data_IF_347925317007
#
_entry.id   IF_347925317007
#
_cell.length_a   1.000
_cell.length_b   1.000
_cell.length_c   1.000
_cell.angle_alpha   90.00
_cell.angle_beta   90.00
_cell.angle_gamma   90.00
#
_symmetry.space_group_name_H-M   'P 1'
#
loop_
_entity.id
_entity.type
_entity.pdbx_description
1 polymer ?
#
# COMPACT_ATOMS: atom_id res chain seq x y z
N UNK A 1 28.96 10.83 2.32
CA UNK A 1 27.83 10.70 3.14
C UNK A 1 26.80 10.74 1.56
N UNK A 2 26.32 9.58 1.38
CA UNK A 2 25.21 9.49 0.13
C UNK A 2 24.21 8.78 0.65
N UNK A 3 24.49 8.32 1.45
CA UNK A 3 23.31 7.36 2.19
C UNK A 3 21.96 8.10 2.76
N UNK A 4 21.98 9.34 3.93
CA UNK A 4 21.30 9.64 4.00
C UNK A 4 20.27 10.70 3.00
N UNK A 5 20.77 10.81 1.90
CA UNK A 5 19.79 11.38 0.87
C UNK A 5 18.81 10.39 0.42
N UNK A 6 19.04 9.02 -0.04
CA UNK A 6 18.78 8.06 -0.10
C UNK A 6 17.61 7.38 0.67
N UNK A 7 17.78 7.13 1.55
CA UNK A 7 17.32 7.06 3.09
C UNK A 7 16.00 7.98 2.91
N UNK A 8 16.29 9.45 3.07
CA UNK A 8 15.45 10.24 3.10
C UNK A 8 14.26 10.10 2.03
N UNK A 9 14.55 9.93 0.68
CA UNK A 9 13.74 10.12 -0.46
C UNK A 9 12.95 8.82 -0.47
N UNK A 10 13.53 7.58 0.12
CA UNK A 10 12.44 6.14 0.29
C UNK A 10 11.63 6.60 1.70
N UNK A 11 12.24 7.61 2.76
CA UNK A 11 10.69 7.83 3.82
C UNK A 11 9.35 8.31 3.30
N UNK A 12 10.06 9.33 2.39
CA UNK A 12 8.98 10.43 2.12
C UNK A 12 7.81 9.47 1.36
N UNK A 13 8.57 8.61 0.60
CA UNK A 13 7.75 8.06 -0.64
C UNK A 13 6.56 6.70 0.20
N UNK A 14 7.47 6.37 0.97
CA UNK A 14 6.63 5.65 2.59
C UNK A 14 5.58 6.22 3.01
N UNK A 15 5.77 7.53 3.43
CA UNK A 15 4.93 8.40 4.02
C UNK A 15 4.07 8.87 3.20
N UNK A 16 4.31 9.20 1.96
CA UNK A 16 2.90 9.71 0.90
C UNK A 16 2.24 8.78 0.58
N UNK A 17 2.60 7.36 0.44
CA UNK A 17 2.06 6.25 0.10
C UNK A 17 0.68 5.82 1.63
N UNK A 18 1.45 5.92 2.64
CA UNK A 18 0.70 5.93 3.94
C UNK A 18 -0.39 7.00 3.98
N UNK A 19 0.02 8.23 3.69
CA UNK A 19 -1.13 9.06 3.96
C UNK A 19 -2.46 9.14 2.91
N UNK A 20 -1.83 8.84 1.86
CA UNK A 20 -2.90 8.09 0.74
C UNK A 20 -3.96 7.05 0.95
N UNK A 21 -3.11 5.95 1.40
CA UNK A 21 -4.04 4.85 1.48
C UNK A 21 -4.97 4.81 3.24
N UNK A 22 -4.21 5.76 4.27
CA UNK A 22 -5.10 5.66 5.18
C UNK A 22 -6.21 6.68 5.16
N UNK A 23 -6.09 7.82 3.58
CA UNK A 23 -7.13 9.12 4.06
C UNK A 23 -8.31 8.14 3.02
N UNK A 24 -7.81 6.78 1.92
CA UNK A 24 -8.70 5.90 1.14
C UNK A 24 -9.51 5.30 2.47
N UNK A 25 -8.99 5.00 3.68
CA UNK A 25 -9.60 3.91 4.78
C UNK A 25 -10.61 5.03 5.33
N UNK A 26 -10.09 6.37 5.74
CA UNK A 26 -10.68 7.15 6.23
C UNK A 26 -11.98 7.85 5.72
N UNK A 27 -12.25 7.44 4.67
CA UNK A 27 -13.26 7.70 3.81
C UNK A 27 -14.46 6.50 3.83
N UNK A 28 -13.51 5.72 4.28
CA UNK A 28 -14.67 4.31 4.68
C UNK A 28 -14.64 3.28 3.14
N UNK A 29 -13.98 4.40 2.37
CA UNK A 29 -13.70 3.09 1.01
C UNK A 29 -12.57 2.09 1.20
N UNK A 30 -12.87 0.82 0.99
CA UNK A 30 -12.15 -0.53 0.99
C UNK A 30 -11.45 -1.00 -0.70
N UNK A 31 -12.03 -0.37 -1.61
CA UNK A 31 -11.37 -0.42 -2.76
C UNK A 31 -11.66 0.62 -3.84
N UNK A 32 -10.33 0.69 -4.44
CA UNK A 32 -10.13 2.00 -5.47
C UNK A 32 -9.62 1.59 -6.59
N UNK A 33 -9.94 2.36 -7.86
CA UNK A 33 -8.89 2.44 -8.94
C UNK A 33 -7.46 2.65 -9.11
N UNK A 34 -6.58 1.78 -9.50
CA UNK A 34 -5.46 1.50 -9.41
C UNK A 34 -4.54 3.00 -10.03
N UNK A 35 -5.66 3.83 -11.12
CA UNK A 35 -5.21 5.04 -11.71
C UNK A 35 -5.80 6.43 -11.10
N UNK A 36 -6.39 6.34 -10.09
CA UNK A 36 -6.98 7.08 -8.80
C UNK A 36 -5.78 7.11 -8.19
N UNK A 37 -5.28 6.27 -7.36
CA UNK A 37 -4.45 6.01 -6.51
C UNK A 37 -3.01 6.77 -7.27
N UNK A 38 -2.85 6.43 -8.63
CA UNK A 38 -1.84 6.73 -9.30
C UNK A 38 -2.00 8.53 -9.75
N UNK A 39 -2.73 8.75 -9.86
CA UNK A 39 -3.15 10.96 -9.86
C UNK A 39 -2.36 11.25 -8.53
N UNK A 40 -2.96 10.62 -7.66
CA UNK A 40 -2.83 10.81 -5.86
C UNK A 40 -1.40 11.11 -5.91
N UNK A 41 -0.31 10.43 -6.20
CA UNK A 41 0.86 9.90 -6.29
C UNK A 41 1.35 8.79 -5.46
N UNK A 42 0.70 7.44 -5.48
CA UNK A 42 0.45 6.70 -4.96
C UNK A 42 1.99 6.06 -5.90
N UNK A 43 2.81 5.69 -4.90
CA UNK A 43 3.47 4.43 -5.83
C UNK A 43 4.03 3.09 -5.16
N UNK A 44 3.32 2.03 -6.12
CA UNK A 44 2.95 0.85 -5.73
C UNK A 44 4.52 0.21 -5.12
N UNK A 45 5.63 0.10 -5.65
CA UNK A 45 6.75 -0.63 -5.15
C UNK A 45 7.57 0.29 -4.11
N UNK A 46 7.03 1.33 -3.03
CA UNK A 46 7.34 2.18 -2.10
C UNK A 46 6.35 1.28 -0.64
N UNK A 47 6.99 0.46 -0.53
CA UNK A 47 6.75 -1.01 0.65
C UNK A 47 7.70 -1.01 1.96
N UNK A 48 6.49 -1.14 3.12
CA UNK A 48 7.73 -1.75 4.01
C UNK A 48 7.81 -3.41 4.23
N UNK A 49 6.65 -3.80 3.33
CA UNK A 49 6.66 -5.52 3.46
C UNK A 49 6.26 -6.16 2.44
N UNK A 50 6.09 -6.99 1.73
CA UNK A 50 5.51 -7.97 0.84
C UNK A 50 5.54 -9.38 0.98
N UNK A 51 4.42 -9.83 0.36
CA UNK A 51 4.14 -11.07 0.62
C UNK A 51 3.54 -11.76 -0.58
N UNK A 52 3.77 -13.07 -1.07
CA UNK A 52 3.61 -13.41 -1.98
C UNK A 52 2.17 -14.78 -1.69
N UNK A 53 0.92 -15.04 -1.83
CA UNK A 53 0.37 -15.61 -1.41
C UNK A 53 0.43 -16.95 -2.17
N UNK A 54 -0.14 -18.38 -1.54
CA UNK A 54 -0.16 -19.42 -2.69
C UNK A 54 -1.25 -19.64 -3.69
N UNK A 55 -2.09 -18.66 -3.61
CA UNK A 55 -3.19 -18.37 -4.82
C UNK A 55 -2.12 -17.51 -6.12
N UNK A 56 -0.91 -17.23 -5.77
CA UNK A 56 -0.42 -16.02 -6.66
C UNK A 56 -0.41 -14.68 -6.52
N UNK A 57 -1.47 -14.29 -5.16
CA UNK A 57 -1.67 -12.98 -5.18
C UNK A 57 -0.45 -12.54 -4.35
N UNK A 58 0.07 -10.99 -5.01
CA UNK A 58 0.85 -10.30 -4.42
C UNK A 58 0.23 -9.49 -2.91
N UNK A 59 0.26 -9.58 -2.00
CA UNK A 59 0.07 -8.36 -1.07
C UNK A 59 0.91 -7.64 -1.18
N UNK A 60 1.04 -5.78 -0.58
CA UNK A 60 1.94 -5.55 -0.06
C UNK A 60 1.52 -4.68 1.31
N UNK A 61 2.37 -4.33 2.02
CA UNK A 61 2.04 -3.84 3.43
C UNK A 61 2.81 -2.23 3.39
N UNK A 62 2.13 -1.53 3.91
CA UNK A 62 3.02 -0.25 4.37
C UNK A 62 2.47 0.28 5.85
N UNK A 63 3.10 0.01 6.64
CA UNK A 63 2.90 0.33 8.30
C UNK A 63 1.97 -1.09 8.44
N UNK A 64 1.02 -0.35 8.94
CA UNK A 64 -0.34 -1.32 9.27
C UNK A 64 -1.39 -1.13 8.14
N UNK A 65 -1.38 -0.98 7.26
CA UNK A 65 -1.98 -0.99 6.22
C UNK A 65 -1.37 -1.82 5.39
N UNK A 66 -1.80 -2.81 4.52
CA UNK A 66 -1.66 -3.76 3.28
C UNK A 66 -3.03 -3.47 2.49
N UNK A 67 -2.25 -3.74 1.10
CA UNK A 67 -3.53 -3.67 -0.07
C UNK A 67 -2.72 -4.74 -1.22
N UNK A 68 -3.81 -4.77 -1.88
CA UNK A 68 -2.97 -5.80 -2.87
C UNK A 68 -4.03 -5.60 -4.64
N UNK A 69 -3.59 -5.81 -5.63
CA UNK A 69 -4.25 -5.85 -7.44
C UNK A 69 -5.27 -6.55 -7.61
N UNK A 70 -6.46 -6.28 -7.40
CA UNK A 70 -8.01 -7.06 -7.47
C UNK A 70 -7.78 -6.65 -9.52
N UNK A 71 -8.15 -7.83 -10.11
CA UNK A 71 -9.26 -7.33 -11.24
C UNK A 71 -9.12 -6.76 -11.63
N UNK A 72 -9.62 -6.35 -13.03
CA UNK A 72 -9.65 -4.71 -13.36
C UNK A 72 -9.13 -3.48 -12.55
N UNK A 73 -7.66 -3.57 -12.55
CA UNK A 73 -6.84 -2.20 -11.75
C UNK A 73 -7.55 -1.99 -10.99
N UNK A 74 -8.77 -2.56 -10.36
CA UNK A 74 -8.91 -1.98 -8.63
C UNK A 74 -7.79 -2.32 -7.17
N UNK A 75 -7.47 -1.50 -6.68
CA UNK A 75 -6.65 -1.51 -5.19
C UNK A 75 -7.53 -1.81 -4.22
N UNK A 76 -7.27 -3.00 -3.34
CA UNK A 76 -8.20 -3.37 -2.63
C UNK A 76 -7.29 -2.67 -1.49
N UNK A 77 -7.98 -2.54 0.03
CA UNK A 77 -6.93 -1.88 1.10
C UNK A 77 -7.62 -2.52 2.29
N UNK A 78 -6.68 -2.48 3.15
CA UNK A 78 -7.50 -2.96 4.78
C UNK A 78 -6.13 -3.25 5.44
N UNK A 79 -6.35 -2.34 7.03
CA UNK A 79 -5.75 -2.81 7.84
C UNK A 79 -5.49 -4.48 8.14
N UNK A 80 -4.05 -4.61 8.30
CA UNK A 80 -3.74 -5.95 8.92
C UNK A 80 -4.09 -6.19 10.52
N UNK A 81 -4.46 -5.09 11.48
CA UNK A 81 -5.49 -5.75 12.28
C UNK A 81 -6.92 -6.24 11.92
N UNK A 82 -7.35 -6.12 10.49
CA UNK A 82 -8.70 -6.54 10.37
C UNK A 82 -8.78 -7.57 9.86
N UNK A 83 -7.66 -8.57 9.33
CA UNK A 83 -7.80 -9.91 8.87
C UNK A 83 -6.94 -10.73 10.07
N UNK A 84 -8.08 -11.61 10.49
CA UNK A 84 -7.92 -12.94 11.24
C UNK A 84 -6.25 -13.41 11.30
N UNK A 85 -5.59 -13.65 11.67
CA UNK A 85 -4.59 -14.16 11.93
C UNK A 85 -3.97 -15.64 11.51
N UNK A 86 -5.31 -16.29 10.58
CA UNK A 86 -5.19 -17.38 10.08
C UNK A 86 -5.75 -17.48 8.25
N UNK A 87 -5.25 -16.23 8.05
CA UNK A 87 -5.08 -15.94 6.42
C UNK A 87 -4.22 -16.21 5.59
#
# INVERSE_FOLDING_TARGET
MHNARLTRLTHKKLRRNYEILSGVMQAGVSEIPKDELLVYGFQIKSVTESELREDGTMIYGIYDIHYFEKPNRLIEVYRKSDVPSYW
#
